data_IF_047324500162
#
_entry.id   IF_047324500162
#
_cell.length_a   1.000
_cell.length_b   1.000
_cell.length_c   1.000
_cell.angle_alpha   90.00
_cell.angle_beta   90.00
_cell.angle_gamma   90.00
#
_symmetry.space_group_name_H-M   'P 1'
#
loop_
_entity.id
_entity.type
_entity.pdbx_description
1 polymer ?
#
# COMPACT_ATOMS: atom_id res chain seq x y z
N UNK A 1 21.68 -20.76 -8.65
CA UNK A 1 20.96 -19.63 -8.02
C UNK A 1 20.87 -19.55 -7.08
N UNK A 2 20.64 -18.54 -6.12
CA UNK A 2 21.21 -18.48 -4.91
C UNK A 2 20.27 -19.04 -4.20
N UNK A 3 19.45 -19.37 -2.82
CA UNK A 3 19.03 -19.61 -1.79
C UNK A 3 18.13 -18.17 -1.40
N UNK A 4 16.70 -17.95 -1.31
CA UNK A 4 16.63 -17.10 -0.73
C UNK A 4 15.51 -17.31 0.33
N UNK A 5 15.91 -16.44 1.30
CA UNK A 5 14.19 -16.86 2.81
C UNK A 5 13.51 -15.74 2.91
N UNK A 6 12.35 -15.82 3.19
CA UNK A 6 11.45 -14.99 3.04
C UNK A 6 10.80 -15.23 4.24
N UNK A 7 10.34 -14.27 5.12
CA UNK A 7 9.26 -14.25 6.22
C UNK A 7 8.10 -13.73 5.68
N UNK A 8 7.11 -14.43 5.88
CA UNK A 8 5.43 -14.71 5.28
C UNK A 8 4.61 -14.35 6.57
N UNK A 9 3.88 -13.54 6.77
CA UNK A 9 3.02 -13.58 7.57
C UNK A 9 1.09 -13.50 6.92
N UNK A 10 0.74 -14.73 7.49
CA UNK A 10 -0.69 -14.77 7.82
C UNK A 10 -1.66 -14.07 8.26
N UNK A 11 -2.72 -13.19 7.44
CA UNK A 11 -3.68 -13.06 8.51
C UNK A 11 -4.81 -13.93 8.30
N UNK A 12 -5.71 -14.11 10.38
CA UNK A 12 -6.48 -14.89 9.88
C UNK A 12 -7.74 -14.51 9.15
N UNK A 13 -7.74 -13.43 9.27
CA UNK A 13 -8.98 -12.58 8.33
C UNK A 13 -8.66 -11.12 7.68
N UNK A 14 -8.86 -10.94 6.61
CA UNK A 14 -9.17 -10.22 5.80
C UNK A 14 -9.57 -8.72 6.39
N UNK A 15 -9.51 -7.48 6.58
CA UNK A 15 -9.87 -6.08 6.36
C UNK A 15 -8.94 -5.32 6.72
N UNK A 16 -9.37 -3.77 6.87
CA UNK A 16 -8.77 -3.05 7.42
C UNK A 16 -7.67 -2.49 8.70
N UNK A 17 -8.17 -3.69 9.40
CA UNK A 17 -7.56 -3.50 10.81
C UNK A 17 -6.07 -3.96 10.45
N UNK A 18 -5.78 -4.69 9.01
CA UNK A 18 -4.42 -5.02 9.20
C UNK A 18 -3.44 -4.25 8.36
N UNK A 19 -4.02 -3.12 7.61
CA UNK A 19 -3.50 -2.00 6.93
C UNK A 19 -1.65 -1.56 7.79
N UNK A 20 -2.26 -1.02 8.35
CA UNK A 20 -0.82 -0.93 9.06
C UNK A 20 0.58 -1.67 9.42
N UNK A 21 -0.33 -3.05 10.00
CA UNK A 21 1.13 -4.46 10.04
C UNK A 21 1.02 -4.33 8.58
N UNK A 22 0.58 -4.77 7.81
CA UNK A 22 0.89 -4.84 5.82
C UNK A 22 2.08 -3.71 5.16
N UNK A 23 1.27 -2.65 5.80
CA UNK A 23 2.69 -1.52 5.46
C UNK A 23 3.82 -1.88 6.33
N UNK A 24 3.94 -1.81 7.76
CA UNK A 24 4.89 -2.21 8.27
C UNK A 24 6.06 -3.79 7.64
N UNK A 25 5.29 -4.77 7.41
CA UNK A 25 5.70 -6.05 6.90
C UNK A 25 6.43 -5.64 4.81
N UNK A 26 5.73 -4.54 4.17
CA UNK A 26 6.19 -4.22 3.22
C UNK A 26 7.24 -3.62 3.16
N UNK A 27 7.43 -2.49 4.64
CA UNK A 27 8.52 -1.74 4.65
C UNK A 27 10.09 -2.65 5.10
N UNK A 28 10.01 -3.44 6.12
CA UNK A 28 10.78 -4.32 5.92
C UNK A 28 11.05 -5.11 4.81
N UNK A 29 10.38 -5.42 4.47
CA UNK A 29 10.99 -5.87 2.59
C UNK A 29 11.85 -5.41 2.01
N UNK A 30 11.20 -4.08 1.87
CA UNK A 30 11.69 -2.59 0.99
C UNK A 30 13.02 -2.43 0.86
N UNK A 31 13.22 -2.18 2.73
CA UNK A 31 14.63 -2.59 3.55
C UNK A 31 15.49 -3.29 3.21
N UNK A 32 15.38 -4.56 3.06
CA UNK A 32 15.87 -5.81 3.32
C UNK A 32 16.54 -6.60 1.24
N UNK A 33 15.29 -5.44 0.45
CA UNK A 33 15.86 -5.63 -0.70
C UNK A 33 16.44 -4.58 -1.32
N UNK A 34 16.43 -3.11 -0.94
CA UNK A 34 16.26 -2.13 -1.46
C UNK A 34 16.15 -1.62 -2.55
N UNK A 35 14.35 -2.08 -2.60
CA UNK A 35 13.30 -1.59 -3.39
C UNK A 35 13.28 -0.24 -3.04
N UNK A 36 12.77 1.18 -4.91
CA UNK A 36 12.01 2.46 -4.29
C UNK A 36 10.87 2.63 -4.91
N UNK A 37 10.57 1.36 -5.57
CA UNK A 37 9.30 1.48 -6.33
C UNK A 37 8.18 1.01 -5.35
N UNK A 38 7.13 1.74 -4.96
CA UNK A 38 6.06 1.43 -4.24
C UNK A 38 4.67 1.41 -4.89
N UNK A 39 3.86 0.54 -5.31
CA UNK A 39 2.47 0.96 -5.47
C UNK A 39 1.45 0.29 -4.62
N UNK A 40 0.84 1.24 -4.31
CA UNK A 40 -0.42 1.20 -3.21
C UNK A 40 -1.62 1.43 -3.68
N UNK A 41 -2.64 0.14 -3.53
CA UNK A 41 -4.22 0.84 -3.83
C UNK A 41 -4.72 1.34 -2.91
N UNK A 42 -5.63 2.57 -3.17
CA UNK A 42 -6.09 3.17 -1.96
C UNK A 42 -7.38 3.85 -2.42
N UNK A 43 -8.38 3.26 -2.24
CA UNK A 43 -10.15 3.61 -2.67
C UNK A 43 -10.41 5.10 -2.11
N UNK A 44 -9.88 5.03 -0.73
CA UNK A 44 -10.61 6.28 -0.26
C UNK A 44 -9.48 7.37 0.77
N UNK A 45 -8.53 6.63 0.12
CA UNK A 45 -6.81 7.73 0.31
C UNK A 45 -6.58 6.90 1.95
N UNK A 46 -7.46 6.63 2.46
CA UNK A 46 -6.97 6.21 4.18
C UNK A 46 -5.55 5.40 3.93
N UNK A 47 -5.37 4.29 3.17
CA UNK A 47 -4.37 3.67 2.59
C UNK A 47 -2.87 4.43 2.85
N UNK A 48 -3.29 5.39 1.27
CA UNK A 48 -2.53 6.42 0.92
C UNK A 48 -1.63 7.61 2.03
N UNK A 49 -2.50 7.68 3.46
CA UNK A 49 -2.26 8.56 4.20
C UNK A 49 -1.25 8.29 5.04
N UNK A 50 -1.53 6.66 5.74
CA UNK A 50 -0.76 6.01 6.39
C UNK A 50 0.60 5.15 5.74
N UNK A 51 0.82 5.38 4.36
CA UNK A 51 1.42 4.96 3.46
C UNK A 51 2.40 5.96 3.25
N UNK A 52 1.85 7.35 3.45
CA UNK A 52 3.15 8.55 3.13
C UNK A 52 3.46 8.83 4.40
N UNK A 53 3.36 8.24 5.35
CA UNK A 53 4.10 8.52 7.04
C UNK A 53 4.93 7.86 7.21
N UNK A 54 4.83 6.62 6.76
CA UNK A 54 5.65 5.57 6.32
C UNK A 54 7.19 5.44 5.43
N UNK A 55 6.63 6.24 4.45
CA UNK A 55 7.42 6.36 3.08
C UNK A 55 7.64 7.70 2.44
N UNK A 56 9.07 7.83 2.94
CA UNK A 56 9.16 9.34 2.56
C UNK A 56 9.27 9.50 1.08
N UNK A 57 8.45 10.46 0.36
CA UNK A 57 8.49 10.57 -0.75
C UNK A 57 9.65 11.01 -1.37
N UNK A 58 10.65 11.54 -0.56
CA UNK A 58 12.37 11.70 -0.74
C UNK A 58 12.97 10.56 -1.46
N UNK A 59 12.51 9.54 -0.63
CA UNK A 59 13.30 8.72 -0.98
C UNK A 59 12.30 7.50 -1.29
N UNK A 60 11.54 7.12 -1.44
CA UNK A 60 10.67 5.93 -2.68
C UNK A 60 9.55 7.26 -3.45
N UNK A 61 10.05 6.17 -4.43
CA UNK A 61 8.97 6.31 -5.78
C UNK A 61 7.54 6.04 -5.41
N UNK A 62 6.72 6.73 -4.99
CA UNK A 62 5.45 5.86 -4.55
C UNK A 62 4.35 6.51 -5.84
N UNK A 63 3.39 5.27 -5.81
CA UNK A 63 2.23 5.58 -7.48
C UNK A 63 1.26 4.99 -6.39
N UNK A 64 0.18 5.93 -6.05
CA UNK A 64 -1.16 5.60 -5.66
C UNK A 64 -2.12 4.92 -6.76
N UNK A 65 -2.84 3.98 -6.36
CA UNK A 65 -4.12 3.61 -7.64
C UNK A 65 -5.32 3.90 -6.86
N UNK A 66 -5.95 4.56 -7.34
CA UNK A 66 -7.56 4.78 -6.64
C UNK A 66 -8.34 3.92 -7.77
N UNK A 67 -9.74 4.03 -7.62
CA UNK A 67 -10.55 3.49 -8.49
C UNK A 67 -10.71 4.11 -9.66
N UNK A 68 -11.13 3.92 -10.66
CA UNK A 68 -12.00 4.52 -11.67
C UNK A 68 -12.89 5.53 -11.09
N UNK A 69 -12.85 6.90 -12.05
CA UNK A 69 -14.31 7.74 -11.39
C UNK A 69 -15.73 6.76 -11.84
N UNK A 70 -16.37 7.08 -11.11
CA UNK A 70 -17.93 6.64 -11.16
C UNK A 70 -17.43 4.88 -10.76
N UNK A 71 -16.58 4.37 -10.24
CA UNK A 71 -16.64 2.84 -10.31
C UNK A 71 -17.84 2.54 -9.64
N UNK A 72 -18.18 1.95 -10.33
CA UNK A 72 -19.78 0.24 -10.37
C UNK A 72 -20.84 1.14 -9.25
N UNK A 73 -21.88 1.59 -10.11
CA UNK A 73 -22.76 1.94 -9.52
C UNK A 73 -22.52 2.93 -8.43
N UNK A 74 -21.84 3.79 -8.45
CA UNK A 74 -21.34 4.92 -7.86
C UNK A 74 -21.71 6.03 -8.55
N UNK A 75 -23.02 7.34 -7.52
CA UNK A 75 -22.84 7.99 -7.88
C UNK A 75 -21.97 9.21 -7.38
N UNK A 76 -21.06 8.95 -6.72
CA UNK A 76 -19.85 9.43 -6.47
C UNK A 76 -18.71 9.55 -7.86
N UNK A 77 -18.28 11.23 -8.06
CA UNK A 77 -17.28 10.86 -9.00
C UNK A 77 -15.72 10.38 -8.83
N UNK A 78 -15.29 10.52 -7.69
CA UNK A 78 -14.49 9.69 -7.06
C UNK A 78 -14.42 10.02 -5.57
N UNK A 79 -13.99 8.36 -5.11
CA UNK A 79 -14.17 8.21 -3.46
C UNK A 79 -12.60 8.68 -2.52
N UNK A 80 -11.44 8.76 -3.19
CA UNK A 80 -10.12 9.70 -3.09
C UNK A 80 -10.54 11.20 -3.12
N UNK A 81 -10.44 11.69 -2.04
CA UNK A 81 -10.66 12.94 -1.45
C UNK A 81 -9.63 13.72 -2.67
N UNK A 82 -9.89 14.95 -3.46
CA UNK A 82 -9.25 15.87 -3.77
C UNK A 82 -7.80 16.69 -3.51
#
# INVERSE_FOLDING_TARGET
MADLNLEVTYFEKGGPQNTDKALEIAKKYIDQFGIKDIVIASTTGITAAKAAEIFNPKDYNIMIVTHACYFVNSTTRQEFPD
#
